data_IF_778699469060
#
_entry.id   IF_778699469060
#
_cell.length_a   1.000
_cell.length_b   1.000
_cell.length_c   1.000
_cell.angle_alpha   90.00
_cell.angle_beta   90.00
_cell.angle_gamma   90.00
#
_symmetry.space_group_name_H-M   'P 1'
#
loop_
_entity.id
_entity.type
_entity.pdbx_description
1 polymer ?
#
# COMPACT_ATOMS: atom_id res chain seq x y z
N UNK A 1 25.64 6.13 -8.67
CA UNK A 1 24.07 5.52 -7.75
C UNK A 1 24.19 6.61 -6.79
N UNK A 2 23.29 6.48 -6.19
CA UNK A 2 23.16 7.25 -4.39
C UNK A 2 23.64 6.29 -3.59
N UNK A 3 24.15 6.72 -2.31
CA UNK A 3 24.37 5.64 -1.58
C UNK A 3 23.34 5.18 -0.81
N UNK A 4 22.79 3.86 0.10
CA UNK A 4 21.88 3.78 0.34
C UNK A 4 21.09 4.83 1.27
N UNK A 5 22.25 5.37 2.07
CA UNK A 5 21.87 6.86 3.02
C UNK A 5 21.13 7.66 2.19
N UNK A 6 21.44 8.09 0.81
CA UNK A 6 21.31 9.30 0.25
C UNK A 6 19.71 8.72 -0.61
N UNK A 7 19.53 7.17 -1.02
CA UNK A 7 18.61 6.84 -0.93
C UNK A 7 17.29 7.03 -0.01
N UNK A 8 17.56 6.55 0.98
CA UNK A 8 16.52 7.18 2.28
C UNK A 8 16.24 8.73 2.16
N UNK A 9 17.07 9.66 2.79
CA UNK A 9 16.67 10.76 2.89
C UNK A 9 16.29 12.12 1.51
N UNK A 10 16.58 10.96 0.25
CA UNK A 10 15.82 11.81 -0.72
C UNK A 10 14.59 11.38 -1.12
N UNK A 11 13.80 10.56 -0.68
CA UNK A 11 12.36 9.74 -0.75
C UNK A 11 11.77 9.68 0.59
N UNK A 12 12.40 9.57 2.30
CA UNK A 12 11.58 9.49 2.80
C UNK A 12 10.47 10.69 2.91
N UNK A 13 10.57 11.49 2.82
CA UNK A 13 9.13 12.52 3.86
C UNK A 13 8.59 12.28 2.46
N UNK A 14 8.41 11.71 1.22
CA UNK A 14 7.37 12.15 0.80
C UNK A 14 6.52 10.74 0.76
N UNK A 15 7.64 9.25 0.59
CA UNK A 15 6.70 7.95 1.11
C UNK A 15 6.41 8.07 2.46
N UNK A 16 6.95 8.65 3.58
CA UNK A 16 6.15 8.84 4.81
C UNK A 16 4.50 9.80 4.77
N UNK A 17 4.71 10.50 3.74
CA UNK A 17 3.00 11.15 3.19
C UNK A 17 1.77 10.10 2.73
N UNK A 18 2.51 9.44 1.22
CA UNK A 18 1.98 8.25 0.76
C UNK A 18 1.42 7.23 2.11
N UNK A 19 2.41 6.91 3.34
CA UNK A 19 1.79 5.75 4.15
C UNK A 19 0.41 6.41 4.92
N UNK A 20 0.91 7.53 5.29
CA UNK A 20 -0.38 8.27 5.95
C UNK A 20 -1.24 8.73 5.21
N UNK A 21 -1.26 8.95 4.26
CA UNK A 21 -2.88 8.91 3.48
C UNK A 21 -3.10 7.40 2.98
N UNK A 22 -2.80 6.52 3.01
CA UNK A 22 -3.28 5.01 2.92
C UNK A 22 -3.70 4.72 4.47
N UNK A 23 -3.39 5.13 5.81
CA UNK A 23 -3.72 5.04 6.68
C UNK A 23 -5.09 5.99 6.85
N UNK A 24 -5.52 7.13 7.02
CA UNK A 24 -6.35 7.96 6.53
C UNK A 24 -7.69 7.45 5.52
N UNK A 25 -7.15 6.67 4.24
CA UNK A 25 -8.12 6.08 3.59
C UNK A 25 -8.56 4.87 4.78
N UNK A 26 -7.84 4.00 5.16
CA UNK A 26 -8.43 3.09 5.75
C UNK A 26 -9.28 2.92 7.33
N UNK A 27 -8.74 4.48 7.64
CA UNK A 27 -9.95 4.86 8.54
C UNK A 27 -11.45 4.95 8.28
N UNK A 28 -11.00 5.91 7.02
CA UNK A 28 -12.37 6.77 6.58
C UNK A 28 -13.20 5.08 6.48
N UNK A 29 -12.51 3.98 5.87
CA UNK A 29 -13.54 3.30 5.18
C UNK A 29 -14.09 2.40 6.52
N UNK A 30 -12.96 2.39 7.45
CA UNK A 30 -13.38 1.75 8.64
C UNK A 30 -14.55 2.88 9.33
N UNK A 31 -14.47 4.12 9.71
CA UNK A 31 -16.08 4.46 10.02
C UNK A 31 -17.13 4.78 9.07
N UNK A 32 -16.85 4.78 8.08
CA UNK A 32 -17.90 4.46 6.93
C UNK A 32 -18.52 3.01 6.76
N UNK A 33 -17.77 1.73 7.05
CA UNK A 33 -18.38 0.13 7.74
C UNK A 33 -19.45 0.71 9.37
N UNK A 34 -18.84 1.43 9.60
CA UNK A 34 -19.53 1.43 11.41
C UNK A 34 -20.56 2.45 11.13
N UNK A 35 -20.83 3.34 10.37
CA UNK A 35 -21.89 3.85 10.63
C UNK A 35 -23.35 3.71 9.12
N UNK A 36 -22.53 2.39 8.53
CA UNK A 36 -23.32 1.94 7.28
C UNK A 36 -24.05 0.69 8.24
N UNK A 37 -23.48 -0.22 9.26
CA UNK A 37 -24.17 -1.30 9.51
C UNK A 37 -23.47 -2.52 8.83
N UNK A 38 -22.55 -2.54 8.08
CA UNK A 38 -22.40 -3.44 6.74
C UNK A 38 -21.09 -2.85 6.43
N UNK A 39 -20.17 -4.23 5.86
CA UNK A 39 -18.97 -3.84 4.94
C UNK A 39 -19.67 -3.64 3.66
N UNK A 40 -18.67 -3.02 3.05
CA UNK A 40 -18.72 -3.04 1.20
C UNK A 40 -19.01 -4.23 0.59
N UNK A 41 -20.01 -4.36 -0.59
CA UNK A 41 -20.27 -5.35 -1.06
C UNK A 41 -18.95 -6.02 -2.38
N UNK A 42 -18.07 -5.20 -2.43
CA UNK A 42 -16.83 -5.68 -3.45
C UNK A 42 -15.76 -5.04 -2.76
N UNK A 43 -14.83 -5.87 -1.95
CA UNK A 43 -13.63 -5.35 -0.73
C UNK A 43 -12.73 -5.75 -2.09
N UNK A 44 -12.45 -6.48 -3.35
CA UNK A 44 -11.61 -6.58 -3.63
C UNK A 44 -10.22 -5.55 -4.32
N UNK A 45 -10.61 -4.66 -4.52
CA UNK A 45 -9.21 -3.39 -4.52
C UNK A 45 -8.79 -3.13 -3.31
N UNK A 46 -9.74 -3.07 -2.01
CA UNK A 46 -9.11 -2.86 -0.68
C UNK A 46 -8.62 -4.09 0.06
N UNK A 47 -8.68 -5.37 -0.40
CA UNK A 47 -7.76 -6.69 -0.45
C UNK A 47 -6.53 -6.86 -0.90
N UNK A 48 -6.47 -6.40 -2.70
CA UNK A 48 -5.38 -6.09 -3.18
C UNK A 48 -4.06 -5.12 -2.82
N UNK A 49 -4.84 -3.99 -2.14
CA UNK A 49 -4.23 -3.38 -1.33
C UNK A 49 -3.32 -3.78 0.03
N UNK A 50 -3.83 -4.63 0.47
CA UNK A 50 -3.64 -5.31 1.74
C UNK A 50 -2.50 -6.24 1.40
N UNK A 51 -2.87 -6.99 0.10
CA UNK A 51 -1.95 -7.71 -0.01
C UNK A 51 -0.69 -7.08 -0.61
N UNK A 52 -0.47 -6.14 -0.94
CA UNK A 52 0.36 -5.37 -1.92
C UNK A 52 1.43 -4.70 -0.52
N UNK A 53 1.10 -4.26 0.46
CA UNK A 53 1.62 -3.80 1.56
C UNK A 53 1.95 -5.51 2.74
N UNK A 54 1.22 -6.62 2.41
CA UNK A 54 2.01 -7.74 2.87
C UNK A 54 3.00 -8.06 2.10
N UNK A 55 3.29 -7.89 0.92
CA UNK A 55 4.62 -8.00 -0.06
C UNK A 55 6.12 -7.21 0.13
N UNK A 56 5.33 -6.07 0.43
CA UNK A 56 6.44 -4.96 1.00
C UNK A 56 6.94 -4.80 2.32
N UNK A 57 6.37 -6.17 3.32
CA UNK A 57 7.25 -6.45 4.39
C UNK A 57 7.68 -7.89 4.09
N UNK A 58 7.66 -8.44 2.98
CA UNK A 58 8.29 -9.23 2.71
C UNK A 58 10.05 -8.91 2.25
N UNK A 59 10.97 -10.37 1.86
CA UNK A 59 12.16 -10.21 1.38
C UNK A 59 12.00 -9.79 -0.21
N UNK A 60 13.23 -8.85 -0.61
CA UNK A 60 13.04 -8.61 -2.31
C UNK A 60 12.48 -8.79 -2.92
N UNK A 61 11.92 -8.90 -3.83
CA UNK A 61 11.95 -9.89 -4.92
C UNK A 61 12.87 -9.85 -6.44
N UNK A 62 13.18 -11.13 -6.60
CA UNK A 62 14.14 -10.86 -7.84
C UNK A 62 14.16 -9.96 -8.70
N UNK A 63 12.82 -9.39 -9.10
CA UNK A 63 12.32 -8.68 -10.12
C UNK A 63 11.89 -7.57 -9.60
N UNK A 64 12.02 -7.26 -8.17
CA UNK A 64 12.04 -5.80 -7.56
C UNK A 64 10.51 -5.60 -7.39
N UNK A 65 10.15 -4.62 -5.96
CA UNK A 65 8.56 -4.68 -5.30
C UNK A 65 7.99 -4.12 -6.15
N UNK A 66 8.48 -2.79 -7.27
CA UNK A 66 7.43 -2.52 -8.41
C UNK A 66 7.37 -3.23 -9.02
N UNK A 67 7.51 -3.98 -9.35
CA UNK A 67 7.54 -5.14 -10.73
C UNK A 67 6.32 -5.59 -9.96
N UNK A 68 6.47 -6.09 -8.82
CA UNK A 68 5.64 -7.43 -8.36
C UNK A 68 4.27 -7.07 -7.93
N UNK A 69 4.55 -5.55 -7.59
CA UNK A 69 3.24 -4.45 -7.47
C UNK A 69 2.32 -4.54 -8.56
N UNK A 70 2.93 -4.26 -9.52
CA UNK A 70 2.37 -4.13 -10.66
C UNK A 70 1.51 -5.32 -11.32
N UNK A 71 1.87 -6.71 -11.27
CA UNK A 71 1.86 -7.67 -11.81
C UNK A 71 0.18 -7.76 -10.52
N UNK A 72 0.62 -7.32 -9.58
CA UNK A 72 -0.23 -7.37 -7.94
C UNK A 72 -1.55 -6.99 -8.64
N UNK A 73 -1.80 -5.44 -8.78
CA UNK A 73 -2.47 -4.52 -9.28
C UNK A 73 -3.03 -4.69 -10.89
N UNK A 74 -2.42 -5.71 -11.36
CA UNK A 74 -2.93 -6.18 -13.19
C UNK A 74 -3.96 -7.15 -13.10
N UNK A 75 -4.52 -7.49 -11.73
CA UNK A 75 -5.41 -8.76 -11.43
C UNK A 75 -6.80 -7.98 -11.46
N UNK A 76 -6.70 -6.57 -11.59
CA UNK A 76 -8.20 -5.79 -10.96
C UNK A 76 -9.15 -6.05 -12.36
#
# INVERSE_FOLDING_TARGET
MLTPQQVIDRYYLEHRCMLLEIGAFLDRYNAATEAAGHHADNTHKLDLLREAFQQLQGPAPSEGHAASLLQLFAKV
#
